data_IF_240372991931
#
_entry.id   IF_240372991931
#
_cell.length_a   1.000
_cell.length_b   1.000
_cell.length_c   1.000
_cell.angle_alpha   90.00
_cell.angle_beta   90.00
_cell.angle_gamma   90.00
#
_symmetry.space_group_name_H-M   'P 1'
#
loop_
_entity.id
_entity.type
_entity.pdbx_description
1 polymer ?
#
# COMPACT_ATOMS: atom_id res chain seq x y z
N UNK A 1 -18.26 -25.06 -9.46
CA UNK A 1 -17.04 -24.04 -10.27
C UNK A 1 -17.02 -22.50 -10.01
N UNK A 2 -15.99 -21.91 -10.25
CA UNK A 2 -15.45 -20.64 -9.96
C UNK A 2 -15.65 -20.08 -11.47
N UNK A 3 -16.94 -19.33 -12.19
CA UNK A 3 -16.52 -18.83 -12.96
C UNK A 3 -15.95 -17.88 -13.28
N UNK A 4 -14.86 -18.12 -14.38
CA UNK A 4 -13.77 -17.13 -14.99
C UNK A 4 -13.96 -16.84 -16.19
N UNK A 5 -13.15 -15.79 -15.90
CA UNK A 5 -12.95 -15.18 -17.96
C UNK A 5 -12.06 -14.24 -17.85
N UNK A 6 -11.43 -14.04 -19.35
CA UNK A 6 -10.18 -13.08 -19.49
C UNK A 6 -10.68 -11.48 -19.42
N UNK A 7 -9.71 -10.68 -18.45
CA UNK A 7 -9.94 -9.22 -18.58
C UNK A 7 -10.37 -8.84 -19.50
N UNK A 8 -9.53 -8.84 -20.97
CA UNK A 8 -10.11 -8.80 -22.06
C UNK A 8 -11.59 -9.25 -22.36
N UNK A 9 -12.41 -10.23 -21.81
CA UNK A 9 -13.77 -10.36 -22.28
C UNK A 9 -14.67 -9.48 -21.29
N UNK A 10 -13.87 -9.47 -20.17
CA UNK A 10 -14.84 -8.49 -19.69
C UNK A 10 -15.33 -6.88 -20.00
N UNK A 11 -13.61 -6.80 -20.38
CA UNK A 11 -13.55 -5.21 -20.90
C UNK A 11 -14.29 -5.08 -22.57
N UNK A 12 -14.55 -6.26 -23.29
CA UNK A 12 -15.08 -6.21 -24.41
C UNK A 12 -16.97 -5.91 -24.32
N UNK A 13 -17.33 -6.65 -22.93
CA UNK A 13 -18.32 -6.81 -22.50
C UNK A 13 -19.14 -5.25 -22.26
N UNK A 14 -18.11 -4.48 -21.16
CA UNK A 14 -18.58 -3.34 -20.76
C UNK A 14 -18.43 -1.95 -22.42
N UNK A 15 -17.81 -2.67 -23.38
CA UNK A 15 -17.69 -1.95 -24.42
C UNK A 15 -18.95 -2.27 -25.50
N UNK A 16 -19.39 -3.46 -25.40
CA UNK A 16 -21.06 -4.00 -25.88
C UNK A 16 -21.81 -2.71 -25.06
N UNK A 17 -21.62 -2.83 -23.94
CA UNK A 17 -23.11 -2.18 -22.96
C UNK A 17 -22.60 -0.58 -23.28
N UNK A 18 -21.76 -0.20 -23.30
CA UNK A 18 -21.05 1.28 -23.72
C UNK A 18 -21.81 1.14 -25.12
N UNK A 19 -21.96 0.58 -25.87
CA UNK A 19 -21.99 0.93 -27.51
C UNK A 19 -23.48 1.05 -27.64
N UNK A 20 -24.14 0.00 -26.71
CA UNK A 20 -25.82 0.42 -27.25
C UNK A 20 -26.70 1.50 -26.55
N UNK A 21 -25.92 1.92 -25.37
CA UNK A 21 -26.37 3.47 -24.69
C UNK A 21 -25.54 4.48 -24.96
N UNK A 22 -24.61 4.52 -25.38
CA UNK A 22 -23.71 5.62 -25.27
C UNK A 22 -23.42 6.02 -23.98
N UNK A 23 -23.44 5.65 -22.44
CA UNK A 23 -23.81 6.31 -21.71
C UNK A 23 -22.49 5.71 -20.91
N UNK A 24 -21.50 6.00 -19.67
CA UNK A 24 -21.09 5.44 -19.14
C UNK A 24 -21.63 3.98 -18.24
N UNK A 25 -21.30 2.28 -18.10
CA UNK A 25 -21.91 1.47 -17.99
C UNK A 25 -21.75 1.55 -16.36
N UNK A 26 -23.22 1.61 -15.54
CA UNK A 26 -23.47 1.25 -13.79
C UNK A 26 -22.62 -0.08 -13.63
N UNK A 27 -21.88 -0.52 -13.08
CA UNK A 27 -21.62 -1.70 -12.90
C UNK A 27 -22.20 -3.12 -12.33
N UNK A 28 -23.07 -2.63 -11.39
CA UNK A 28 -24.41 -3.99 -11.57
C UNK A 28 -24.68 -3.61 -12.62
N UNK A 29 -24.68 -3.36 -13.93
CA UNK A 29 -25.42 -3.95 -15.28
C UNK A 29 -25.02 -4.59 -15.97
N UNK A 30 -23.11 -3.91 -15.81
CA UNK A 30 -22.11 -5.13 -16.22
C UNK A 30 -22.05 -6.40 -15.45
N UNK A 31 -22.37 -6.74 -14.21
CA UNK A 31 -22.56 -7.70 -13.72
C UNK A 31 -23.38 -8.83 -13.97
N UNK A 32 -24.66 -8.16 -14.09
CA UNK A 32 -26.03 -9.01 -14.27
C UNK A 32 -25.99 -9.35 -15.44
N UNK A 33 -24.87 -8.70 -16.56
CA UNK A 33 -24.75 -9.33 -18.10
C UNK A 33 -23.97 -10.40 -18.18
N UNK A 34 -22.55 -10.10 -17.10
CA UNK A 34 -22.13 -11.33 -17.40
C UNK A 34 -22.42 -12.30 -16.26
N UNK A 35 -23.33 -12.42 -15.72
CA UNK A 35 -23.88 -13.52 -15.08
C UNK A 35 -25.15 -14.37 -15.73
N UNK A 36 -25.88 -13.55 -16.59
CA UNK A 36 -26.99 -14.03 -17.05
C UNK A 36 -26.67 -14.40 -18.33
N UNK A 37 -25.09 -14.30 -18.94
CA UNK A 37 -24.74 -14.52 -20.82
C UNK A 37 -23.37 -14.80 -20.52
N UNK A 38 -23.22 -15.41 -18.90
CA UNK A 38 -21.97 -17.01 -18.68
C UNK A 38 -21.54 -17.60 -19.68
N UNK A 39 -22.26 -18.68 -20.22
CA UNK A 39 -22.35 -19.90 -20.80
C UNK A 39 -21.94 -19.58 -22.23
N UNK A 40 -22.58 -18.68 -22.40
CA UNK A 40 -22.75 -17.77 -24.16
C UNK A 40 -21.02 -16.98 -24.02
N UNK A 41 -20.78 -16.50 -23.28
CA UNK A 41 -19.38 -15.41 -23.11
C UNK A 41 -18.51 -16.45 -23.24
N UNK A 42 -18.56 -17.52 -21.74
CA UNK A 42 -17.30 -18.68 -21.87
C UNK A 42 -16.84 -19.44 -23.35
N UNK A 43 -18.21 -19.97 -24.09
CA UNK A 43 -17.80 -20.39 -25.25
C UNK A 43 -17.17 -19.71 -26.26
N UNK A 44 -17.56 -18.27 -26.79
CA UNK A 44 -16.91 -17.58 -27.32
C UNK A 44 -15.42 -16.57 -27.22
N UNK A 45 -14.85 -16.83 -25.78
CA UNK A 45 -14.02 -16.22 -25.51
C UNK A 45 -12.76 -16.44 -26.26
N UNK A 46 -11.80 -14.97 -26.12
CA UNK A 46 -10.56 -15.37 -27.05
C UNK A 46 -9.27 -15.00 -26.42
N UNK A 47 -8.43 -15.28 -26.30
CA UNK A 47 -6.93 -14.59 -25.92
C UNK A 47 -6.99 -13.31 -27.28
N UNK A 48 -6.93 -11.90 -26.34
CA UNK A 48 -6.39 -11.32 -27.56
C UNK A 48 -5.12 -11.18 -27.83
N UNK A 49 -4.95 -10.77 -29.20
CA UNK A 49 -3.15 -10.75 -29.64
C UNK A 49 -3.08 -8.98 -29.46
N UNK A 50 -1.91 -8.40 -29.24
CA UNK A 50 -1.51 -6.90 -28.68
C UNK A 50 -0.21 -6.59 -29.55
N UNK A 51 -0.07 -6.13 -29.74
CA UNK A 51 1.48 -5.80 -30.32
C UNK A 51 2.17 -5.77 -29.07
N UNK A 52 1.92 -4.69 -28.26
CA UNK A 52 2.30 -4.76 -26.44
C UNK A 52 2.18 -5.95 -26.04
N UNK A 53 3.36 -7.05 -25.67
CA UNK A 53 3.28 -8.03 -24.84
C UNK A 53 2.50 -7.66 -23.73
N UNK A 54 3.24 -7.15 -23.09
CA UNK A 54 2.51 -6.64 -21.10
C UNK A 54 1.01 -6.96 -21.82
N UNK A 55 0.19 -5.50 -21.95
CA UNK A 55 -1.09 -5.24 -22.43
C UNK A 55 -1.91 -6.84 -22.79
N UNK A 56 -1.26 -7.51 -23.59
CA UNK A 56 -1.79 -8.80 -23.85
C UNK A 56 -1.55 -9.73 -22.84
N UNK A 57 -0.46 -10.16 -22.33
CA UNK A 57 -0.42 -11.20 -21.43
C UNK A 57 -1.43 -10.70 -19.80
N UNK A 58 -1.81 -9.45 -19.45
CA UNK A 58 -2.75 -8.84 -18.61
C UNK A 58 -3.97 -8.92 -19.50
N UNK A 59 -4.51 -8.58 -20.19
CA UNK A 59 -6.00 -9.11 -21.14
C UNK A 59 -6.15 -10.60 -20.68
N UNK A 60 -4.95 -11.42 -21.29
CA UNK A 60 -5.23 -12.97 -21.24
C UNK A 60 -5.49 -13.25 -19.63
N UNK A 61 -5.01 -12.66 -18.96
CA UNK A 61 -5.45 -13.37 -17.33
C UNK A 61 -6.57 -14.05 -16.85
N UNK A 62 -7.15 -14.40 -16.61
CA UNK A 62 -8.28 -15.40 -16.30
C UNK A 62 -8.49 -14.56 -14.65
N UNK A 63 -9.42 -13.87 -14.63
CA UNK A 63 -10.22 -13.62 -13.43
C UNK A 63 -11.62 -14.00 -12.63
N UNK A 64 -12.14 -14.36 -11.47
CA UNK A 64 -13.48 -14.69 -11.04
C UNK A 64 -14.20 -13.48 -11.30
N UNK A 65 -15.62 -13.78 -11.88
CA UNK A 65 -16.41 -13.22 -11.56
C UNK A 65 -16.65 -12.88 -10.14
N UNK A 66 -16.40 -13.36 -9.44
CA UNK A 66 -16.78 -12.58 -8.07
C UNK A 66 -15.21 -12.20 -7.11
N UNK A 67 -14.12 -12.10 -7.98
CA UNK A 67 -13.00 -11.37 -7.85
C UNK A 67 -13.37 -9.99 -9.01
N UNK A 68 -14.26 -10.01 -9.42
CA UNK A 68 -14.82 -8.52 -10.19
C UNK A 68 -15.29 -7.94 -8.87
N UNK A 69 -14.95 -6.85 -8.27
CA UNK A 69 -14.69 -6.43 -6.69
C UNK A 69 -16.17 -5.32 -7.34
N UNK A 70 -16.65 -4.56 -6.96
CA UNK A 70 -17.47 -3.97 -7.60
C UNK A 70 -16.64 -2.29 -7.66
N UNK A 71 -16.28 -1.57 -8.28
CA UNK A 71 -16.02 -0.26 -8.41
C UNK A 71 -16.64 0.51 -7.49
N UNK A 72 -17.02 0.45 -6.55
CA UNK A 72 -17.09 1.89 -5.32
C UNK A 72 -18.50 2.48 -6.39
N UNK A 73 -19.87 2.42 -5.93
CA UNK A 73 -21.11 2.39 -5.70
C UNK A 73 -21.35 2.94 -4.57
N UNK A 74 -20.92 3.37 -3.29
CA UNK A 74 -20.95 4.26 -2.20
C UNK A 74 -20.43 5.21 -1.60
N UNK A 75 -20.97 6.42 -1.18
CA UNK A 75 -20.33 7.57 -1.03
C UNK A 75 -19.41 7.22 0.06
N UNK A 76 -19.25 6.07 0.80
CA UNK A 76 -17.93 5.59 2.48
C UNK A 76 -18.17 4.14 1.70
N UNK A 77 -16.91 3.15 1.48
CA UNK A 77 -16.15 2.65 1.11
C UNK A 77 -15.09 2.12 2.11
N UNK A 78 -15.25 0.97 2.45
CA UNK A 78 -14.56 0.47 3.66
C UNK A 78 -13.34 -0.21 2.76
N UNK A 79 -11.92 -0.14 3.22
CA UNK A 79 -10.99 -1.16 2.41
C UNK A 79 -11.05 -2.87 2.26
N UNK A 80 -12.40 -3.55 2.75
CA UNK A 80 -13.08 -4.58 2.82
C UNK A 80 -13.56 -4.86 1.70
N UNK A 81 -14.21 -3.71 0.92
CA UNK A 81 -15.06 -4.30 -0.19
C UNK A 81 -14.43 -3.63 -1.77
N UNK A 82 -12.85 -3.11 -1.58
CA UNK A 82 -11.86 -3.22 -2.81
C UNK A 82 -11.12 -4.27 -2.51
N UNK A 83 -10.53 -4.42 -2.01
CA UNK A 83 -9.70 -5.96 -1.49
C UNK A 83 -10.14 -7.18 -0.72
N UNK A 84 -10.34 -8.03 -1.95
CA UNK A 84 -10.59 -9.34 -0.74
C UNK A 84 -9.86 -9.84 0.45
N UNK A 85 -11.13 -10.19 1.57
CA UNK A 85 -10.46 -10.18 2.77
C UNK A 85 -8.95 -11.24 2.81
N UNK A 86 -8.87 -12.04 1.92
CA UNK A 86 -7.77 -12.82 2.19
C UNK A 86 -6.20 -12.22 1.30
N UNK A 87 -6.48 -11.32 1.13
CA UNK A 87 -5.40 -10.22 0.86
C UNK A 87 -4.89 -8.95 1.02
N UNK A 88 -3.49 -8.37 1.33
CA UNK A 88 -3.49 -7.10 2.03
C UNK A 88 -2.77 -6.13 0.69
N UNK A 89 -2.57 -6.79 -0.64
CA UNK A 89 -2.31 -6.00 -2.09
C UNK A 89 -3.19 -6.45 -3.09
N UNK A 90 -4.18 -5.71 -3.93
CA UNK A 90 -4.86 -5.96 -4.98
C UNK A 90 -4.81 -5.06 -6.23
N UNK A 91 -4.74 -5.99 -6.95
CA UNK A 91 -4.32 -4.94 -8.34
C UNK A 91 -5.01 -5.48 -9.46
N UNK A 92 -5.27 -4.48 -10.23
CA UNK A 92 -6.21 -4.79 -11.57
C UNK A 92 -6.45 -4.09 -12.56
N UNK A 93 -7.17 -4.27 -13.86
CA UNK A 93 -7.03 -3.03 -15.23
C UNK A 93 -8.37 -2.20 -14.76
N UNK A 94 -8.11 -1.25 -14.91
CA UNK A 94 -9.21 -0.09 -14.51
C UNK A 94 -10.04 -0.43 -16.47
N UNK A 95 -11.49 -0.59 -15.91
CA UNK A 95 -12.15 -0.99 -17.19
C UNK A 95 -12.89 0.42 -17.97
N UNK A 96 -12.54 0.26 -19.29
CA UNK A 96 -12.77 1.52 -20.22
C UNK A 96 -14.41 1.52 -20.29
N UNK A 97 -15.05 2.81 -20.39
CA UNK A 97 -16.20 2.69 -19.87
C UNK A 97 -17.19 2.89 -18.92
N UNK A 98 -16.57 2.08 -18.07
CA UNK A 98 -16.98 1.79 -16.81
C UNK A 98 -17.85 3.19 -15.63
N UNK A 99 -18.64 3.50 -15.39
CA UNK A 99 -19.44 4.89 -14.74
C UNK A 99 -18.65 5.18 -13.36
N UNK A 100 -17.60 6.20 -13.44
CA UNK A 100 -17.00 6.09 -12.37
C UNK A 100 -17.53 7.47 -11.52
N UNK A 101 -17.26 7.60 -10.57
CA UNK A 101 -17.80 9.33 -9.61
C UNK A 101 -17.14 9.21 -8.78
N UNK A 102 -16.98 10.46 -7.82
CA UNK A 102 -16.09 10.97 -6.82
C UNK A 102 -16.52 10.06 -6.03
N UNK A 103 -15.16 9.39 -5.54
CA UNK A 103 -15.49 8.82 -4.14
C UNK A 103 -14.24 8.73 -3.44
N UNK A 104 -13.78 8.07 -2.18
CA UNK A 104 -12.97 8.03 -1.06
C UNK A 104 -13.01 6.77 -0.63
N UNK A 105 -11.70 6.25 -0.39
CA UNK A 105 -11.59 4.96 0.27
C UNK A 105 -10.24 5.05 1.45
N UNK A 106 -10.55 3.98 2.58
CA UNK A 106 -9.49 3.92 3.40
C UNK A 106 -7.86 3.65 3.12
N UNK A 107 -7.84 3.11 1.64
CA UNK A 107 -6.51 2.81 1.52
C UNK A 107 -5.73 3.49 0.61
N UNK A 108 -4.44 3.29 0.37
CA UNK A 108 -3.52 4.16 -0.65
C UNK A 108 -4.05 3.34 -1.91
N UNK A 109 -4.19 3.73 -2.85
CA UNK A 109 -4.54 3.51 -4.34
C UNK A 109 -3.40 4.20 -5.27
N UNK A 110 -2.83 3.05 -6.15
CA UNK A 110 -1.76 2.91 -7.14
C UNK A 110 -1.96 3.41 -8.35
N UNK A 111 -2.10 4.15 -9.11
CA UNK A 111 -2.80 4.54 -10.65
C UNK A 111 -1.21 4.87 -11.49
N UNK A 112 -0.90 3.50 -12.61
CA UNK A 112 -0.37 3.32 -13.45
C UNK A 112 -0.59 2.93 -14.88
N UNK A 113 -0.45 4.31 -15.76
CA UNK A 113 -0.93 4.71 -17.28
C UNK A 113 0.29 3.88 -17.68
N UNK A 114 -0.15 2.68 -18.75
CA UNK A 114 0.76 1.79 -19.40
C UNK A 114 0.46 2.73 -20.75
N UNK A 115 -1.07 2.54 -21.19
CA UNK A 115 -1.16 3.37 -23.07
C UNK A 115 -2.28 4.38 -22.91
N UNK A 116 -2.23 5.29 -23.61
CA UNK A 116 -3.30 6.54 -23.88
C UNK A 116 -3.46 7.23 -22.94
N UNK A 117 -4.46 8.04 -22.30
CA UNK A 117 -4.55 9.20 -21.06
C UNK A 117 -5.70 9.13 -20.21
N UNK A 118 -5.27 9.71 -18.96
CA UNK A 118 -6.52 9.74 -18.15
C UNK A 118 -7.00 11.06 -17.70
N UNK A 119 -7.75 11.24 -17.30
CA UNK A 119 -8.01 12.70 -15.83
C UNK A 119 -8.29 12.16 -14.66
N UNK A 120 -7.40 12.49 -13.84
CA UNK A 120 -7.55 12.47 -12.38
C UNK A 120 -8.40 13.66 -12.06
N UNK A 121 -9.58 13.52 -11.20
CA UNK A 121 -10.09 14.62 -10.27
C UNK A 121 -9.66 14.30 -9.21
N UNK A 122 -9.17 15.42 -8.44
CA UNK A 122 -8.57 15.17 -7.28
C UNK A 122 -9.02 16.50 -6.55
N UNK A 123 -9.77 16.43 -5.63
CA UNK A 123 -10.65 17.40 -4.51
C UNK A 123 -11.24 18.52 -5.71
N UNK A 124 -10.12 19.53 -5.87
CA UNK A 124 -10.64 20.62 -6.66
C UNK A 124 -10.08 21.04 -7.79
N UNK A 125 -8.70 20.10 -8.17
CA UNK A 125 -7.98 20.05 -9.30
C UNK A 125 -8.37 18.60 -10.04
N UNK A 126 -7.60 19.13 -11.12
CA UNK A 126 -8.09 18.34 -12.30
C UNK A 126 -6.24 17.72 -13.32
N UNK A 127 -5.65 17.01 -13.24
CA UNK A 127 -5.01 16.71 -14.07
C UNK A 127 -5.03 15.54 -14.70
N UNK A 128 -3.75 15.72 -15.51
CA UNK A 128 -4.09 15.12 -16.79
C UNK A 128 -2.82 13.86 -16.41
N UNK A 129 -3.05 12.46 -16.31
CA UNK A 129 -2.35 11.24 -16.74
C UNK A 129 -1.95 11.03 -17.65
N UNK A 130 -0.71 10.93 -17.83
CA UNK A 130 -0.08 10.09 -19.09
C UNK A 130 0.77 8.77 -19.40
N UNK A 131 0.99 8.09 -20.53
CA UNK A 131 2.02 6.70 -20.32
C UNK A 131 3.35 7.07 -19.50
N UNK A 132 3.63 6.15 -18.53
CA UNK A 132 4.76 6.57 -18.06
C UNK A 132 4.30 7.30 -16.29
N UNK A 133 3.48 7.66 -16.17
CA UNK A 133 2.70 8.70 -14.79
C UNK A 133 2.52 7.43 -14.05
N UNK A 134 3.19 7.52 -12.58
CA UNK A 134 2.48 6.83 -11.53
C UNK A 134 1.69 7.84 -10.44
N UNK A 135 0.40 7.55 -10.22
CA UNK A 135 -0.25 8.51 -8.90
C UNK A 135 -0.77 7.97 -8.12
N UNK A 136 0.36 7.54 -6.93
CA UNK A 136 -0.23 7.28 -5.63
C UNK A 136 -1.18 8.36 -4.94
N UNK A 137 -2.48 7.58 -4.65
CA UNK A 137 -3.70 8.52 -3.61
C UNK A 137 -3.87 7.93 -2.57
N UNK A 138 -3.37 9.30 -1.04
CA UNK A 138 -4.00 8.87 0.16
C UNK A 138 -5.26 8.25 0.45
N UNK A 139 -5.31 7.73 1.30
CA UNK A 139 -6.52 7.25 2.12
C UNK A 139 -7.40 8.33 2.13
N UNK A 140 -8.86 8.10 2.59
CA UNK A 140 -9.82 9.33 2.42
C UNK A 140 -9.65 10.25 1.91
N UNK A 141 -9.08 10.07 0.45
CA UNK A 141 -8.87 11.57 -0.61
C UNK A 141 -9.91 10.94 -1.64
N UNK A 142 -10.86 12.65 -1.38
CA UNK A 142 -12.14 12.14 -2.89
C UNK A 142 -11.28 12.68 -4.01
N UNK A 143 -11.70 11.31 -4.78
CA UNK A 143 -11.25 11.41 -6.37
C UNK A 143 -12.32 10.35 -7.24
N UNK A 144 -11.26 11.07 -8.00
CA UNK A 144 -12.52 9.80 -9.88
C UNK A 144 -11.00 9.75 -10.92
N UNK A 145 -11.08 8.90 -11.49
CA UNK A 145 -10.16 8.84 -12.78
C UNK A 145 -10.80 8.48 -13.96
N UNK A 146 -10.87 9.02 -14.74
CA UNK A 146 -11.94 9.01 -16.14
C UNK A 146 -11.27 8.94 -17.16
N UNK A 147 -11.06 7.66 -17.76
CA UNK A 147 -9.87 7.18 -18.41
C UNK A 147 -10.74 7.34 -20.36
N UNK A 148 -10.00 7.97 -21.22
CA UNK A 148 -10.46 7.77 -22.23
C UNK A 148 -10.27 6.54 -23.41
N UNK A 149 -10.81 6.66 -24.47
CA UNK A 149 -10.56 5.57 -24.99
C UNK A 149 -9.35 5.00 -25.37
N UNK A 150 -9.34 3.69 -25.47
CA UNK A 150 -8.07 2.59 -25.52
C UNK A 150 -6.95 3.05 -24.39
N UNK A 151 -7.52 3.44 -23.18
CA UNK A 151 -6.45 3.66 -22.65
C UNK A 151 -6.43 2.68 -21.59
N UNK A 152 -5.15 2.09 -20.75
CA UNK A 152 -4.44 1.09 -20.45
C UNK A 152 -4.02 1.43 -18.94
N UNK A 153 -4.92 1.63 -17.77
CA UNK A 153 -4.49 2.00 -16.78
C UNK A 153 -4.16 0.23 -15.72
N UNK A 154 -3.64 0.32 -15.01
CA UNK A 154 -3.46 -0.44 -13.45
C UNK A 154 -3.61 -0.01 -12.47
N UNK A 155 -4.39 -0.24 -11.57
CA UNK A 155 -4.75 0.09 -10.19
C UNK A 155 -4.24 -0.71 -9.43
N UNK A 156 -3.41 -0.32 -7.65
CA UNK A 156 -3.07 -0.89 -7.28
C UNK A 156 -3.72 -0.42 -6.01
N UNK A 157 -4.05 -1.55 -5.02
CA UNK A 157 -5.13 -1.31 -3.37
C UNK A 157 -3.94 -1.62 -2.72
N UNK A 158 -3.50 -0.80 -1.89
CA UNK A 158 -2.81 -1.51 -0.63
C UNK A 158 -3.71 -0.82 0.85
N UNK A 159 -3.87 -2.28 1.66
CA UNK A 159 -4.63 -1.73 3.13
C UNK A 159 -3.65 -1.01 3.81
N UNK A 160 -4.71 -0.36 4.44
CA UNK A 160 -3.61 0.62 5.30
C UNK A 160 -2.45 0.10 6.57
N UNK A 161 -3.54 -1.30 7.20
CA UNK A 161 -2.59 -1.86 8.01
C UNK A 161 -1.07 -2.24 7.78
N UNK A 162 -1.16 -2.35 6.47
CA UNK A 162 0.50 -2.76 5.72
C UNK A 162 1.43 -1.09 5.26
N UNK A 163 0.85 -0.25 5.54
CA UNK A 163 1.75 0.59 5.02
C UNK A 163 3.05 1.08 5.67
N UNK A 164 3.38 0.85 6.93
CA UNK A 164 4.48 -0.02 7.57
C UNK A 164 5.77 -0.30 6.73
N UNK A 165 5.19 -1.56 6.27
CA UNK A 165 5.77 -2.62 5.43
C UNK A 165 6.12 -2.35 4.02
N UNK A 166 5.22 -0.97 3.76
CA UNK A 166 5.77 -0.72 2.07
C UNK A 166 6.79 0.82 2.09
N UNK A 167 6.73 1.40 3.65
CA UNK A 167 8.14 1.59 3.84
C UNK A 167 9.51 1.12 4.39
N UNK A 168 10.36 1.08 3.73
CA UNK A 168 11.69 0.55 4.06
C UNK A 168 12.39 1.56 5.16
N UNK A 169 12.02 1.24 6.23
CA UNK A 169 12.38 2.19 7.11
C UNK A 169 14.09 2.06 7.77
N UNK A 170 14.37 0.54 7.23
CA UNK A 170 15.89 0.55 6.65
C UNK A 170 16.86 0.85 5.79
N UNK A 171 16.54 2.34 5.02
CA UNK A 171 17.48 2.10 4.09
C UNK A 171 17.99 4.31 4.57
N UNK A 172 19.31 4.66 4.36
CA UNK A 172 19.17 5.82 4.73
C UNK A 172 19.21 6.88 4.43
N UNK A 173 18.03 7.22 3.05
CA UNK A 173 17.72 8.20 2.73
C UNK A 173 15.91 7.58 2.41
N UNK A 174 15.71 8.79 3.28
CA UNK A 174 13.90 9.13 3.43
C UNK A 174 13.55 9.79 2.10
N UNK A 175 13.50 8.91 1.08
CA UNK A 175 12.96 8.85 -0.26
C UNK A 175 11.54 9.72 -0.26
N UNK A 176 10.74 10.48 -1.36
CA UNK A 176 9.78 11.25 -1.15
C UNK A 176 8.16 9.74 -1.62
N UNK A 177 8.35 8.98 -1.91
CA UNK A 177 7.64 8.34 -1.42
C UNK A 177 7.63 7.56 -0.11
N UNK A 178 8.63 7.58 0.65
CA UNK A 178 8.81 6.70 1.97
C UNK A 178 8.38 8.40 2.94
N UNK A 179 8.54 9.46 2.47
CA UNK A 179 7.80 10.62 3.13
C UNK A 179 6.57 11.05 2.81
N UNK A 180 5.99 10.40 1.57
CA UNK A 180 4.52 10.76 1.29
C UNK A 180 3.73 9.62 2.12
N UNK A 181 4.47 7.88 2.35
CA UNK A 181 3.17 6.99 3.40
C UNK A 181 3.56 7.56 4.61
N UNK A 182 4.85 7.97 4.85
CA UNK A 182 5.03 8.98 7.10
C UNK A 182 4.04 9.19 6.98
N UNK A 183 4.12 10.65 6.31
CA UNK A 183 2.85 11.84 6.33
C UNK A 183 1.48 10.92 6.41
N UNK A 184 0.65 10.46 5.90
CA UNK A 184 -0.38 9.51 5.71
C UNK A 184 -0.39 8.87 7.04
N UNK A 185 0.68 8.19 7.88
CA UNK A 185 0.61 7.41 8.74
C UNK A 185 0.63 8.40 10.22
N UNK A 186 1.51 9.32 10.60
CA UNK A 186 1.49 10.61 11.27
C UNK A 186 -0.17 11.81 11.88
N UNK A 187 -0.61 11.40 10.25
CA UNK A 187 -1.62 12.71 10.31
C UNK A 187 -3.17 12.30 10.39
N UNK A 188 -3.71 11.51 11.99
CA UNK A 188 -4.85 11.01 12.21
C UNK A 188 -5.91 11.86 11.44
N UNK A 189 -5.77 13.14 11.54
CA UNK A 189 -6.79 14.59 11.04
C UNK A 189 -6.46 15.19 9.93
N UNK A 190 -5.46 15.02 9.20
CA UNK A 190 -5.21 15.89 7.83
C UNK A 190 -5.26 15.72 6.48
N UNK A 191 -6.09 16.41 5.91
CA UNK A 191 -5.76 16.69 4.35
C UNK A 191 -5.26 15.71 3.09
N UNK A 192 -6.04 14.84 2.64
CA UNK A 192 -6.31 14.05 1.17
C UNK A 192 -4.78 15.16 0.77
N UNK A 193 -4.07 13.93 0.04
CA UNK A 193 -3.27 14.46 -0.91
C UNK A 193 -2.67 13.18 -2.31
N UNK A 194 -2.38 13.62 -3.20
CA UNK A 194 -1.56 12.31 -3.93
C UNK A 194 -0.19 13.47 -4.42
N UNK A 195 0.84 12.12 -4.81
CA UNK A 195 2.18 12.23 -5.17
C UNK A 195 2.37 11.22 -6.92
N UNK A 196 2.25 12.31 -7.83
CA UNK A 196 2.31 12.09 -8.95
C UNK A 196 4.06 11.88 -9.29
N UNK A 197 4.39 10.96 -9.69
CA UNK A 197 5.78 10.48 -10.38
C UNK A 197 5.91 10.52 -12.22
N UNK A 198 6.33 11.05 -12.80
CA UNK A 198 6.43 11.08 -13.73
C UNK A 198 8.06 9.95 -14.12
N UNK A 199 7.43 8.49 -14.85
CA UNK A 199 8.50 7.61 -14.73
C UNK A 199 8.36 7.63 -16.15
N UNK A 200 9.62 6.51 -16.21
CA UNK A 200 9.73 5.96 -17.99
C UNK A 200 9.13 4.41 -17.32
N UNK A 201 7.83 4.12 -18.25
CA UNK A 201 7.20 2.66 -18.23
C UNK A 201 8.53 1.62 -18.99
N UNK A 202 8.93 0.93 -18.11
CA UNK A 202 10.11 0.10 -18.22
C UNK A 202 9.53 -1.48 -18.16
N UNK A 203 10.31 -2.45 -18.56
CA UNK A 203 10.17 -3.98 -18.31
C UNK A 203 9.99 -4.12 -17.12
N UNK A 204 10.71 -3.89 -15.83
CA UNK A 204 11.00 -4.88 -14.77
C UNK A 204 9.36 -4.10 -13.95
N UNK A 205 9.30 -3.17 -14.07
CA UNK A 205 7.71 -2.03 -13.66
C UNK A 205 6.75 -2.74 -14.34
N UNK A 206 6.70 -3.05 -15.50
CA UNK A 206 5.52 -4.24 -16.31
C UNK A 206 5.54 -5.25 -15.58
N UNK A 207 6.89 -5.73 -15.45
CA UNK A 207 6.85 -7.51 -14.64
C UNK A 207 6.28 -7.57 -13.45
N UNK A 208 7.08 -6.19 -12.51
CA UNK A 208 6.27 -6.52 -11.24
C UNK A 208 4.97 -6.41 -11.35
N UNK A 209 4.45 -5.85 -11.94
CA UNK A 209 2.73 -5.45 -12.04
C UNK A 209 1.94 -6.87 -12.45
N UNK A 210 2.55 -7.34 -12.92
CA UNK A 210 2.10 -8.68 -13.81
C UNK A 210 1.89 -9.60 -12.65
N UNK A 211 3.06 -9.65 -11.67
CA UNK A 211 3.15 -10.47 -11.23
C UNK A 211 2.38 -10.30 -9.43
N UNK A 212 1.86 -8.85 -9.52
CA UNK A 212 0.95 -8.42 -8.48
C UNK A 212 -0.71 -8.82 -8.83
N UNK A 213 -0.61 -8.67 -10.26
CA UNK A 213 -1.77 -9.12 -11.15
C UNK A 213 -2.33 -10.82 -10.24
N UNK A 214 -1.32 -11.43 -10.92
CA UNK A 214 -1.26 -12.75 -10.95
C UNK A 214 -1.47 -13.33 -9.20
N UNK A 215 -0.84 -12.35 -8.03
CA UNK A 215 -1.06 -12.96 -6.93
C UNK A 215 -2.23 -12.23 -6.35
N UNK A 216 -2.89 -11.22 -7.10
CA UNK A 216 -4.49 -10.79 -6.80
C UNK A 216 -5.41 -11.69 -7.73
N UNK A 217 -5.42 -12.23 -8.51
CA UNK A 217 -6.56 -13.40 -9.02
C UNK A 217 -6.33 -14.88 -9.14
N UNK A 218 -4.72 -15.09 -8.94
CA UNK A 218 -4.55 -16.26 -9.47
C UNK A 218 -4.22 -17.46 -8.60
N UNK A 219 -3.05 -16.45 -7.40
CA UNK A 219 -2.88 -17.56 -6.62
C UNK A 219 -3.75 -16.70 -5.18
N UNK A 220 -4.23 -18.02 -4.35
CA UNK A 220 -4.97 -17.80 -3.42
C UNK A 220 -4.68 -18.73 -2.26
N UNK A 221 -2.75 -18.83 -2.28
CA UNK A 221 -2.89 -19.54 -0.99
C UNK A 221 -2.21 -18.13 0.24
N UNK A 222 -1.64 -18.67 1.46
CA UNK A 222 -1.20 -17.70 2.11
C UNK A 222 -0.07 -17.22 1.93
N UNK A 223 0.94 -17.53 1.43
CA UNK A 223 2.11 -16.42 0.92
C UNK A 223 1.55 -15.42 -0.77
N UNK A 224 0.70 -15.10 -1.08
CA UNK A 224 0.23 -14.46 -2.14
C UNK A 224 0.20 -13.16 -1.67
N UNK A 225 0.15 -12.70 -0.59
CA UNK A 225 0.24 -11.12 0.30
C UNK A 225 1.29 -10.48 0.25
N UNK A 226 2.27 -11.67 0.62
CA UNK A 226 3.96 -11.41 1.03
C UNK A 226 4.55 -10.87 -0.51
N UNK A 227 4.05 -12.36 -1.37
CA UNK A 227 4.88 -12.13 -2.41
C UNK A 227 4.66 -10.94 -3.06
N UNK A 228 3.12 -10.55 -3.20
CA UNK A 228 2.67 -9.22 -3.88
C UNK A 228 3.23 -7.69 -3.51
N UNK A 229 3.64 -8.28 -2.05
CA UNK A 229 4.62 -7.01 -0.96
C UNK A 229 5.79 -7.00 -2.01
N UNK A 230 6.88 -8.30 -2.22
CA UNK A 230 7.83 -8.14 -2.49
C UNK A 230 7.91 -7.69 -3.88
N UNK A 231 7.13 -7.62 -4.91
CA UNK A 231 6.41 -7.43 -6.23
C UNK A 231 6.39 -5.83 -6.05
N UNK A 232 5.59 -5.37 -5.19
CA UNK A 232 5.31 -3.57 -4.83
C UNK A 232 6.69 -3.10 -4.32
N UNK A 233 7.60 -3.52 -3.46
CA UNK A 233 8.86 -2.72 -3.37
C UNK A 233 9.72 -3.03 -4.52
N UNK A 234 9.62 -4.04 -5.46
CA UNK A 234 10.52 -4.08 -6.69
C UNK A 234 9.91 -3.13 -7.45
N UNK A 235 8.66 -2.59 -7.53
CA UNK A 235 7.88 -1.44 -8.26
C UNK A 235 8.25 -0.22 -7.68
N UNK A 236 8.12 0.21 -6.72
CA UNK A 236 8.21 1.06 -6.16
C UNK A 236 9.75 1.85 -6.16
N UNK A 237 10.61 0.32 -5.90
CA UNK A 237 12.21 1.21 -6.19
C UNK A 237 12.41 1.50 -7.42
N UNK A 238 11.98 0.74 -8.66
CA UNK A 238 12.12 1.14 -10.10
C UNK A 238 11.49 2.87 -9.87
N UNK A 239 10.02 2.96 -9.48
CA UNK A 239 10.10 4.41 -9.83
C UNK A 239 10.65 5.42 -9.09
N UNK A 240 11.70 5.11 -8.09
CA UNK A 240 12.70 5.64 -7.05
C UNK A 240 13.80 6.28 -7.83
N UNK A 241 13.47 5.00 -8.59
CA UNK A 241 15.45 4.85 -9.78
C UNK A 241 15.48 5.86 -10.90
N UNK A 242 14.07 5.82 -11.69
CA UNK A 242 13.48 6.45 -13.24
C UNK A 242 12.52 7.33 -12.93
N UNK A 243 12.40 7.79 -11.77
CA UNK A 243 11.29 9.00 -12.41
C UNK A 243 12.03 10.36 -12.49
N UNK A 244 11.94 11.15 -13.63
CA UNK A 244 12.03 12.76 -13.55
C UNK A 244 11.87 13.33 -12.99
N UNK A 245 10.28 13.57 -12.89
CA UNK A 245 9.69 14.92 -12.04
C UNK A 245 9.07 13.78 -11.02
N UNK A 246 8.38 14.92 -9.78
CA UNK A 246 7.22 14.72 -9.02
C UNK A 246 6.48 15.74 -8.18
N UNK A 247 4.97 15.20 -8.62
CA UNK A 247 4.29 16.91 -7.87
C UNK A 247 3.30 15.97 -6.77
N UNK A 248 3.16 16.94 -5.72
CA UNK A 248 2.49 16.67 -4.95
C UNK A 248 1.15 17.95 -4.55
N UNK A 249 -0.49 17.43 -4.12
CA UNK A 249 -0.91 18.14 -3.50
C UNK A 249 -0.88 19.33 -3.11
N UNK A 250 -0.72 18.78 -1.58
CA UNK A 250 0.38 19.48 -0.77
C UNK A 250 1.50 19.37 -0.55
N UNK A 251 2.21 20.27 -0.07
CA UNK A 251 4.18 19.99 0.09
C UNK A 251 4.19 19.25 1.04
N UNK A 252 5.04 17.95 0.70
CA UNK A 252 5.40 17.79 2.50
C UNK A 252 6.40 18.50 2.92
N UNK A 253 6.15 18.87 4.37
CA UNK A 253 6.71 19.76 5.40
C UNK A 253 7.95 19.69 5.44
N UNK A 254 8.92 19.95 5.60
CA UNK A 254 10.60 19.66 5.96
C UNK A 254 10.24 19.18 7.47
N UNK A 255 9.67 19.52 8.41
CA UNK A 255 9.14 18.68 9.65
C UNK A 255 9.44 17.32 9.80
N UNK A 256 8.68 16.70 8.42
CA UNK A 256 8.49 14.99 8.56
C UNK A 256 9.22 14.71 8.29
N UNK A 257 10.37 15.38 7.23
CA UNK A 257 12.13 14.86 6.97
C UNK A 257 12.25 14.68 8.41
N UNK A 258 12.55 15.70 9.16
CA UNK A 258 12.89 16.09 10.86
C UNK A 258 12.91 14.85 11.36
N UNK A 259 11.24 14.23 11.71
CA UNK A 259 10.61 13.52 12.27
C UNK A 259 10.63 12.03 11.97
N UNK A 260 11.30 11.84 11.06
CA UNK A 260 10.98 10.66 10.35
C UNK A 260 13.11 10.25 10.95
N UNK A 261 13.92 11.44 10.65
CA UNK A 261 15.14 10.92 11.43
C UNK A 261 15.58 10.53 12.60
N UNK A 262 14.87 11.54 13.64
CA UNK A 262 14.67 11.27 14.53
C UNK A 262 14.12 9.65 14.84
N UNK A 263 12.92 9.20 14.28
CA UNK A 263 12.59 7.87 14.53
C UNK A 263 13.62 6.78 13.93
N UNK A 264 14.00 7.07 12.63
CA UNK A 264 15.09 6.30 12.90
C UNK A 264 16.25 5.69 13.34
N UNK A 265 16.88 7.31 13.85
CA UNK A 265 17.83 7.56 14.96
C UNK A 265 17.46 6.84 16.08
N UNK A 266 16.60 6.99 16.69
CA UNK A 266 16.02 6.18 17.84
C UNK A 266 15.48 4.37 18.00
N UNK A 267 15.16 4.19 16.35
CA UNK A 267 15.22 2.41 16.27
C UNK A 267 16.69 2.24 15.94
N UNK A 268 17.53 2.41 15.27
CA UNK A 268 19.04 2.32 15.07
C UNK A 268 19.52 2.17 16.49
N UNK A 269 19.43 2.55 17.30
CA UNK A 269 20.32 3.22 18.75
C UNK A 269 19.25 2.85 20.27
N UNK A 270 18.05 2.01 20.14
CA UNK A 270 17.45 1.67 21.03
C UNK A 270 17.89 1.69 22.07
N UNK A 271 18.56 0.43 22.30
CA UNK A 271 19.46 0.40 23.06
C UNK A 271 19.79 1.18 24.55
N UNK A 272 19.96 1.88 24.08
CA UNK A 272 21.10 3.40 25.13
C UNK A 272 20.77 4.61 24.72
N UNK A 273 19.73 5.17 23.77
CA UNK A 273 19.49 6.20 23.03
C UNK A 273 18.98 6.84 24.85
N UNK A 274 19.17 7.99 24.68
CA UNK A 274 18.36 8.69 25.38
C UNK A 274 17.68 10.49 25.27
N UNK A 275 16.78 11.01 25.68
CA UNK A 275 16.05 12.09 24.88
C UNK A 275 17.21 13.67 24.87
N UNK A 276 18.11 13.44 26.12
CA UNK A 276 19.37 14.37 25.86
C UNK A 276 20.04 14.33 24.54
N UNK A 277 21.05 12.72 24.25
CA UNK A 277 21.73 12.76 23.28
C UNK A 277 20.79 12.68 21.72
N UNK A 278 19.75 12.81 21.99
CA UNK A 278 18.56 12.88 20.92
C UNK A 278 18.44 14.73 20.68
N UNK A 279 18.19 15.33 21.52
CA UNK A 279 18.31 16.69 21.61
C UNK A 279 19.56 17.12 20.84
N UNK A 280 20.34 17.10 21.48
CA UNK A 280 22.01 16.85 21.33
C UNK A 280 22.14 16.81 19.64
N UNK A 281 22.13 15.54 19.27
CA UNK A 281 22.04 15.61 18.07
C UNK A 281 21.40 15.97 16.87
N UNK A 282 20.38 16.30 17.00
CA UNK A 282 19.45 17.22 16.36
C UNK A 282 19.29 18.69 16.42
N UNK A 283 20.16 19.29 17.42
CA UNK A 283 19.99 20.56 17.79
C UNK A 283 19.08 21.32 18.28
N UNK A 284 18.35 20.80 19.18
CA UNK A 284 16.96 21.10 19.60
C UNK A 284 17.21 21.21 21.48
N UNK A 285 16.40 21.93 21.91
CA UNK A 285 16.55 21.48 23.38
C UNK A 285 15.72 20.40 23.95
N UNK A 286 15.65 19.58 24.81
CA UNK A 286 15.32 18.34 25.00
C UNK A 286 13.35 18.71 25.40
N UNK A 287 13.13 19.94 26.15
CA UNK A 287 11.32 20.21 26.55
C UNK A 287 10.85 20.31 25.12
N UNK A 288 11.66 21.11 24.10
CA UNK A 288 11.33 21.41 22.46
C UNK A 288 10.87 19.76 21.81
N UNK A 289 12.44 19.35 21.91
CA UNK A 289 12.03 17.62 21.48
C UNK A 289 10.87 16.90 21.79
N UNK A 290 10.68 17.06 22.74
CA UNK A 290 9.86 16.05 24.04
C UNK A 290 8.06 16.49 23.58
N UNK A 291 8.05 17.66 23.46
CA UNK A 291 6.86 18.47 23.04
C UNK A 291 6.53 18.01 21.50
N UNK A 292 7.38 18.66 20.48
CA UNK A 292 7.28 17.84 19.36
C UNK A 292 7.03 16.29 19.06
N UNK A 293 7.81 15.21 19.74
CA UNK A 293 7.22 13.89 19.64
C UNK A 293 5.91 13.64 20.19
N UNK A 294 5.66 14.31 21.23
CA UNK A 294 4.44 14.31 21.91
C UNK A 294 3.25 14.52 21.24
N UNK A 295 3.53 15.83 20.41
CA UNK A 295 2.21 16.71 19.75
C UNK A 295 2.35 15.54 18.15
N UNK A 296 3.09 14.79 17.49
CA UNK A 296 3.17 14.65 16.30
C UNK A 296 3.02 13.20 16.55
N UNK A 297 2.90 11.90 17.84
CA UNK A 297 2.83 10.73 18.01
C UNK A 297 1.83 10.53 18.78
N UNK A 298 1.08 11.43 19.72
CA UNK A 298 0.26 11.28 20.57
C UNK A 298 0.99 10.61 21.88
N UNK A 299 2.42 10.04 21.66
CA UNK A 299 3.29 9.40 22.72
C UNK A 299 4.69 10.06 23.08
N UNK A 300 4.88 9.63 24.11
CA UNK A 300 6.81 9.95 24.56
C UNK A 300 7.32 9.31 24.07
N UNK A 301 8.80 10.08 23.89
CA UNK A 301 9.91 9.36 23.36
C UNK A 301 10.15 8.69 24.09
N UNK A 302 9.75 7.89 25.49
CA UNK A 302 9.79 7.21 26.33
C UNK A 302 9.30 5.94 26.17
N UNK A 303 7.72 6.20 25.58
CA UNK A 303 7.31 5.22 24.93
C UNK A 303 7.57 4.72 23.83
N UNK A 304 7.77 5.55 22.86
CA UNK A 304 8.40 5.11 22.18
C UNK A 304 9.47 4.25 22.33
N UNK A 305 10.39 4.64 22.71
CA UNK A 305 11.45 3.51 23.03
C UNK A 305 11.45 2.54 23.28
N UNK A 306 10.32 2.36 24.61
CA UNK A 306 9.93 1.17 25.32
C UNK A 306 8.86 0.29 24.56
N UNK A 307 8.47 0.56 23.16
CA UNK A 307 7.73 -0.15 22.60
C UNK A 307 8.62 -0.85 21.39
N UNK A 308 9.35 0.13 21.17
CA UNK A 308 10.43 -0.52 20.41
C UNK A 308 11.44 -1.72 21.08
N UNK A 309 12.09 -1.35 22.23
CA UNK A 309 12.71 -2.31 23.11
C UNK A 309 11.72 -3.75 23.10
N UNK A 310 10.56 -3.66 23.40
CA UNK A 310 9.85 -4.68 23.28
C UNK A 310 9.42 -5.25 21.94
N UNK A 311 9.95 -4.79 21.02
CA UNK A 311 9.46 -5.42 19.54
C UNK A 311 10.82 -6.36 19.06
N UNK A 312 11.95 -6.05 19.53
CA UNK A 312 13.40 -6.52 19.44
C UNK A 312 13.29 -7.52 20.47
N UNK A 313 12.85 -7.78 21.61
CA UNK A 313 12.57 -8.16 22.64
C UNK A 313 11.75 -9.69 22.30
N UNK A 314 10.42 -9.37 21.40
CA UNK A 314 9.52 -10.41 20.73
C UNK A 314 10.62 -11.00 20.10
N UNK A 315 11.30 -10.55 19.56
CA UNK A 315 11.90 -10.75 18.46
C UNK A 315 13.13 -12.24 18.67
N UNK A 316 14.02 -11.36 19.67
CA UNK A 316 15.25 -12.59 20.71
C UNK A 316 14.45 -13.83 21.06
N UNK A 317 13.19 -13.51 21.74
CA UNK A 317 12.50 -14.63 22.34
C UNK A 317 12.09 -15.69 21.51
N UNK A 318 11.32 -15.41 20.57
CA UNK A 318 10.78 -16.16 19.28
C UNK A 318 12.43 -17.08 18.39
N UNK A 319 13.50 -16.07 18.29
CA UNK A 319 14.17 -16.99 17.12
C UNK A 319 15.75 -16.64 17.42
N UNK A 320 15.70 -16.53 18.77
CA UNK A 320 17.44 -17.23 19.31
C UNK A 320 17.06 -17.92 20.67
N UNK A 321 18.30 -18.06 20.78
CA UNK A 321 18.46 -18.90 21.97
C UNK A 321 19.11 -17.81 23.87
N UNK A 322 19.41 -17.24 23.13
CA UNK A 322 19.47 -15.94 24.36
C UNK A 322 18.73 -15.97 25.59
N UNK A 323 19.35 -16.45 26.68
CA UNK A 323 18.72 -15.94 27.59
C UNK A 323 17.55 -14.59 28.37
N UNK A 324 17.04 -14.57 29.47
CA UNK A 324 16.63 -13.31 29.80
C UNK A 324 17.53 -12.16 30.21
N UNK A 325 18.47 -12.88 30.57
CA UNK A 325 19.56 -11.42 30.97
C UNK A 325 20.72 -11.00 29.82
N UNK A 326 20.76 -11.73 28.69
CA UNK A 326 21.51 -11.83 27.72
C UNK A 326 20.34 -10.66 26.61
N UNK A 327 19.44 -10.99 26.72
CA UNK A 327 17.75 -10.12 25.72
C UNK A 327 18.04 -8.90 26.77
N UNK A 328 17.66 -8.73 28.13
CA UNK A 328 17.92 -7.76 29.20
C UNK A 328 19.38 -6.31 28.40
N UNK A 329 20.11 -7.06 28.20
CA UNK A 329 20.86 -6.26 27.80
C UNK A 329 20.66 -6.00 26.15
N UNK A 330 21.04 -6.96 25.98
CA UNK A 330 21.06 -6.97 24.17
C UNK A 330 19.51 -5.60 23.83
N UNK A 331 18.45 -5.30 24.15
CA UNK A 331 17.45 -4.14 24.56
C UNK A 331 17.94 -3.03 25.39
N UNK A 332 18.70 -2.88 26.47
CA UNK A 332 19.54 -2.00 26.89
C UNK A 332 18.80 -1.89 28.04
N UNK A 333 18.43 -2.72 29.06
CA UNK A 333 17.75 -2.52 30.55
C UNK A 333 18.77 -2.79 31.32
N UNK A 334 19.16 -2.25 32.15
CA UNK A 334 19.75 -2.59 33.08
C UNK A 334 19.74 -3.60 34.38
N UNK A 335 18.56 -4.04 34.30
CA UNK A 335 18.19 -5.53 35.02
C UNK A 335 16.94 -6.20 34.34
N UNK A 336 17.17 -7.38 34.48
CA UNK A 336 16.24 -8.46 34.01
C UNK A 336 14.94 -8.67 34.17
N UNK A 337 15.26 -8.07 36.20
CA UNK A 337 13.60 -8.26 36.64
C UNK A 337 12.76 -6.20 35.68
N UNK A 338 13.34 -5.74 35.63
CA UNK A 338 12.64 -4.60 35.29
C UNK A 338 12.29 -4.87 32.97
N UNK A 339 13.16 -5.66 33.09
CA UNK A 339 12.45 -5.98 31.16
C UNK A 339 11.28 -7.03 31.98
N UNK A 340 11.29 -7.84 32.51
CA UNK A 340 10.33 -8.92 33.15
C UNK A 340 9.23 -8.15 32.98
N UNK A 341 9.48 -7.47 34.09
CA UNK A 341 7.87 -6.78 34.70
C UNK A 341 7.41 -5.94 33.55
N UNK A 342 8.00 -5.05 32.73
CA UNK A 342 8.22 -4.39 31.61
C UNK A 342 7.19 -5.33 30.32
N UNK A 343 7.80 -6.12 30.13
CA UNK A 343 7.17 -6.68 29.22
C UNK A 343 6.01 -7.35 29.65
N UNK A 344 5.95 -8.11 30.44
CA UNK A 344 4.76 -8.69 31.23
C UNK A 344 3.52 -7.84 31.69
N UNK A 345 3.69 -6.68 31.98
CA UNK A 345 2.91 -5.23 31.85
C UNK A 345 2.23 -5.44 30.16
N UNK A 346 3.34 -5.17 29.21
CA UNK A 346 2.62 -5.05 27.76
C UNK A 346 2.18 -5.86 27.24
N UNK A 347 2.60 -7.23 27.27
CA UNK A 347 1.92 -8.49 27.03
C UNK A 347 1.09 -9.14 27.56
N UNK A 348 0.96 -9.64 28.68
CA UNK A 348 -0.08 -9.95 29.87
C UNK A 348 0.74 -11.16 30.10
N UNK A 349 1.62 -11.76 29.38
CA UNK A 349 2.37 -12.92 29.81
C UNK A 349 3.72 -12.42 30.01
N UNK A 350 4.78 -13.17 31.13
CA UNK A 350 6.03 -13.39 31.12
C UNK A 350 6.64 -13.57 29.95
N UNK A 351 8.08 -13.25 29.95
CA UNK A 351 8.90 -13.60 28.97
C UNK A 351 8.94 -15.22 28.26
N UNK A 352 9.18 -15.47 29.26
CA UNK A 352 9.58 -16.93 29.48
C UNK A 352 8.46 -17.78 28.90
N UNK A 353 7.18 -17.49 29.32
CA UNK A 353 5.96 -18.16 28.82
C UNK A 353 5.54 -17.56 27.46
N UNK A 354 6.13 -16.40 26.47
CA UNK A 354 5.93 -16.05 25.50
C UNK A 354 6.87 -17.02 24.71
N UNK A 355 7.83 -16.77 24.99
CA UNK A 355 8.80 -17.90 24.37
C UNK A 355 8.25 -19.57 24.27
N UNK A 356 7.30 -20.00 24.86
CA UNK A 356 7.35 -21.61 24.77
C UNK A 356 6.01 -21.57 24.30
N UNK A 357 5.33 -20.71 23.91
CA UNK A 357 4.35 -20.45 23.25
C UNK A 357 4.26 -19.97 21.79
N UNK A 358 5.28 -18.96 21.56
CA UNK A 358 5.55 -18.54 20.10
C UNK A 358 7.13 -19.25 19.48
N UNK A 359 7.80 -19.71 20.19
CA UNK A 359 8.84 -20.25 19.58
C UNK A 359 8.86 -21.56 18.95
N UNK A 360 9.57 -21.28 17.30
CA UNK A 360 8.88 -22.78 16.95
C UNK A 360 10.32 -24.30 16.62
N UNK A 361 10.74 -24.08 18.34
CA UNK A 361 11.60 -25.22 18.19
C UNK A 361 10.62 -26.03 19.33
#
# INVERSE_FOLDING_TARGET
MEKKLYINTVQKCCNYLFAKTQEPVKYEKLITYLENNYEAIILNQKKEFNSNKFVQSINNTLISLNDLTAPIMRINVEDSSLIPLSKDIYAFKHLNHLKSTIHEHDCIEIDFVIEGKAQLFFEKKQIQLLPGHVCIISPLARHNIKVEKDTFIINIFIRNKILKNVLDISSEEFDIISQFIYRIMLNKESNPNYLLCETKNNQTMQEALKQIILESHVHQDKYSSKIAMSWLKIFIYNILRNFNSSSLYFPIENTYKTLYTILNYIENNYSHVTLSDLAKKFHYNEAYLSSLIKKTFNISFSTILKNIKMIHAKAFLINTDMNLDEISIAIGYNSVDHFIRTFTRLNGITPGKYRKHYSKI
#
